data_IF_498066673290
#
_entry.id   IF_498066673290
#
_cell.length_a   1.000
_cell.length_b   1.000
_cell.length_c   1.000
_cell.angle_alpha   90.00
_cell.angle_beta   90.00
_cell.angle_gamma   90.00
#
_symmetry.space_group_name_H-M   'P 1'
#
loop_
_entity.id
_entity.type
_entity.pdbx_description
1 polymer ?
#
# COMPACT_ATOMS: atom_id res chain seq x y z
N UNK A 1 16.75 -5.21 41.27
CA UNK A 1 17.13 -4.69 40.08
C UNK A 1 15.94 -5.35 38.55
N UNK A 2 15.29 -4.08 38.28
CA UNK A 2 14.54 -4.18 37.87
C UNK A 2 15.51 -4.28 36.15
N UNK A 3 15.42 -5.55 35.67
CA UNK A 3 15.73 -5.65 33.98
C UNK A 3 14.69 -4.97 33.46
N UNK A 4 15.42 -3.39 32.62
CA UNK A 4 14.64 -2.74 31.46
C UNK A 4 14.98 -3.91 30.58
N UNK A 5 13.42 -4.65 29.97
CA UNK A 5 13.67 -5.70 28.78
C UNK A 5 13.49 -4.56 27.79
N UNK A 6 14.54 -4.06 26.83
CA UNK A 6 14.65 -3.70 25.58
C UNK A 6 13.16 -3.83 25.08
N UNK A 7 12.25 -3.34 24.87
CA UNK A 7 11.34 -3.50 23.95
C UNK A 7 11.66 -4.33 22.42
N UNK A 8 11.65 -5.57 22.18
CA UNK A 8 12.29 -5.98 21.20
C UNK A 8 10.95 -5.10 20.09
N UNK A 9 11.95 -5.19 18.82
CA UNK A 9 11.21 -4.92 17.73
C UNK A 9 9.74 -4.90 17.54
N UNK A 10 9.72 -6.23 17.60
CA UNK A 10 8.03 -6.70 17.85
C UNK A 10 7.49 -6.11 18.90
N UNK A 11 7.59 -5.60 20.01
CA UNK A 11 7.23 -4.65 20.83
C UNK A 11 6.41 -3.12 20.44
N UNK A 12 7.53 -2.76 19.35
CA UNK A 12 7.42 -1.65 18.74
C UNK A 12 6.59 -1.66 17.69
N UNK A 13 6.82 -2.53 16.49
CA UNK A 13 5.33 -2.85 15.91
C UNK A 13 4.12 -3.18 16.65
N UNK A 14 4.03 -3.60 17.34
CA UNK A 14 3.04 -3.81 18.19
C UNK A 14 2.26 -2.01 18.54
N UNK A 15 3.20 -1.72 18.90
CA UNK A 15 2.99 -0.09 19.94
C UNK A 15 2.58 0.60 18.76
N UNK A 16 3.33 0.34 17.53
CA UNK A 16 3.20 1.45 16.36
C UNK A 16 1.73 0.67 15.52
N UNK A 17 1.60 -0.14 15.52
CA UNK A 17 0.08 -0.76 15.13
C UNK A 17 -1.04 -0.56 15.74
N UNK A 18 -0.80 -0.25 17.41
CA UNK A 18 -1.62 -0.12 18.19
C UNK A 18 -1.66 1.51 17.84
N UNK A 19 -1.05 1.98 17.95
CA UNK A 19 -1.02 3.64 17.64
C UNK A 19 -1.68 4.27 16.53
N UNK A 20 -1.18 3.11 15.15
CA UNK A 20 -1.97 3.72 14.19
C UNK A 20 -3.44 3.48 13.93
N UNK A 21 -4.10 2.53 14.73
CA UNK A 21 -5.25 2.17 15.07
C UNK A 21 -6.16 2.65 15.86
N UNK A 22 -5.26 3.26 16.58
CA UNK A 22 -6.15 4.98 17.54
C UNK A 22 -6.38 5.96 16.88
N UNK A 23 -4.72 6.38 16.65
CA UNK A 23 -4.90 7.71 15.05
C UNK A 23 -6.04 7.91 14.36
N UNK A 24 -5.92 6.38 13.62
CA UNK A 24 -6.69 6.49 12.46
C UNK A 24 -8.57 6.55 12.93
N UNK A 25 -8.46 5.61 14.14
CA UNK A 25 -10.14 5.60 14.28
C UNK A 25 -10.52 7.10 14.89
N UNK A 26 -9.33 7.88 15.54
CA UNK A 26 -9.50 9.55 15.99
C UNK A 26 -9.95 10.35 14.91
N UNK A 27 -9.44 9.90 13.49
CA UNK A 27 -9.21 10.93 12.57
C UNK A 27 -10.76 10.28 11.78
N UNK A 28 -10.86 8.97 11.57
CA UNK A 28 -12.62 8.69 11.06
C UNK A 28 -13.48 9.37 11.43
N UNK A 29 -13.84 9.06 13.37
CA UNK A 29 -14.91 9.62 14.06
C UNK A 29 -14.50 11.74 13.82
N UNK A 30 -13.93 11.93 14.17
CA UNK A 30 -13.08 13.31 13.70
C UNK A 30 -14.31 13.35 12.32
N UNK A 31 -13.70 12.90 11.12
CA UNK A 31 -13.92 13.16 9.75
C UNK A 31 -15.72 13.23 9.82
N UNK A 32 -16.14 12.30 10.32
CA UNK A 32 -17.52 12.31 9.84
C UNK A 32 -18.33 12.99 10.89
N UNK A 33 -17.67 14.07 11.63
CA UNK A 33 -18.66 14.59 12.47
C UNK A 33 -18.50 16.10 11.50
N UNK A 34 -17.50 16.42 10.37
CA UNK A 34 -17.25 17.26 9.79
C UNK A 34 -18.28 17.32 8.16
N UNK A 35 -19.42 18.59 8.37
CA UNK A 35 -19.80 18.44 7.10
C UNK A 35 -19.07 18.32 5.87
N UNK A 36 -19.74 17.74 4.54
CA UNK A 36 -19.26 17.34 2.98
C UNK A 36 -18.75 18.47 2.10
N UNK A 37 -19.89 19.73 2.50
CA UNK A 37 -19.54 20.84 2.14
C UNK A 37 -19.41 22.24 2.78
N UNK A 38 -18.45 23.37 2.78
CA UNK A 38 -18.90 23.94 3.47
C UNK A 38 -19.89 25.15 3.23
N UNK A 39 -20.41 24.88 1.82
CA UNK A 39 -21.96 25.49 1.22
C UNK A 39 -22.48 24.47 0.87
N UNK A 40 -23.74 23.87 1.14
CA UNK A 40 -24.17 22.64 0.47
C UNK A 40 -24.72 23.79 -0.90
N UNK A 41 -25.38 24.98 -0.88
CA UNK A 41 -26.56 25.31 -1.80
C UNK A 41 -25.32 25.45 -3.36
N UNK A 42 -23.98 25.98 -2.66
CA UNK A 42 -23.01 27.00 -3.65
C UNK A 42 -22.25 25.04 -4.51
N UNK A 43 -22.34 24.63 -3.52
CA UNK A 43 -21.68 23.45 -4.20
C UNK A 43 -22.98 22.29 -4.92
N UNK A 44 -23.75 22.48 -5.11
CA UNK A 44 -24.68 21.72 -6.05
C UNK A 44 -25.39 22.34 -7.32
N UNK A 45 -25.02 24.12 -6.92
CA UNK A 45 -25.11 24.76 -7.88
C UNK A 45 -23.97 24.59 -8.67
N UNK A 46 -22.58 24.19 -8.79
CA UNK A 46 -21.27 24.77 -9.16
C UNK A 46 -21.51 23.03 -10.04
N UNK A 47 -22.14 21.86 -8.97
CA UNK A 47 -22.02 20.25 -9.62
C UNK A 47 -23.20 20.44 -11.00
N UNK A 48 -24.06 21.49 -10.90
CA UNK A 48 -25.03 21.24 -12.07
C UNK A 48 -24.63 22.16 -13.35
N UNK A 49 -23.55 22.71 -12.87
CA UNK A 49 -23.13 23.61 -13.87
C UNK A 49 -22.09 23.00 -14.37
N UNK A 50 -21.53 21.92 -13.93
CA UNK A 50 -20.34 21.23 -14.22
C UNK A 50 -20.46 20.55 -15.41
N UNK A 51 -21.68 20.10 -15.66
CA UNK A 51 -22.39 19.34 -16.97
C UNK A 51 -23.46 20.24 -17.35
N UNK A 52 -23.51 21.45 -17.28
CA UNK A 52 -24.22 22.15 -17.91
C UNK A 52 -24.25 22.83 -19.57
N UNK A 53 -22.50 22.88 -19.63
CA UNK A 53 -22.77 23.45 -21.24
C UNK A 53 -22.25 22.09 -21.69
N UNK A 54 -22.65 21.96 -22.87
CA UNK A 54 -22.47 21.28 -23.96
C UNK A 54 -21.00 21.06 -24.87
N UNK A 55 -20.44 20.02 -25.45
CA UNK A 55 -19.17 19.27 -25.47
C UNK A 55 -18.04 20.32 -26.24
N UNK A 56 -18.20 21.64 -25.90
CA UNK A 56 -17.49 22.94 -26.17
C UNK A 56 -16.71 24.03 -25.87
N UNK A 57 -16.54 23.27 -24.44
CA UNK A 57 -15.77 24.67 -22.99
C UNK A 57 -15.10 23.91 -21.99
N UNK A 58 -13.74 22.95 -22.09
CA UNK A 58 -12.98 22.31 -21.08
C UNK A 58 -12.79 23.43 -20.22
N UNK A 59 -12.30 24.51 -20.23
CA UNK A 59 -11.69 25.26 -19.62
C UNK A 59 -13.26 26.17 -18.49
N UNK A 60 -14.33 26.10 -19.22
CA UNK A 60 -15.20 26.71 -18.12
C UNK A 60 -15.78 25.51 -17.24
N UNK A 61 -15.74 24.31 -18.03
CA UNK A 61 -16.11 22.96 -16.87
C UNK A 61 -14.93 22.82 -16.25
N UNK A 62 -13.74 22.88 -16.38
CA UNK A 62 -12.50 22.88 -15.38
C UNK A 62 -12.74 24.05 -14.01
N UNK A 63 -12.91 24.90 -14.65
CA UNK A 63 -12.84 26.25 -13.79
C UNK A 63 -14.26 25.71 -12.75
N UNK A 64 -15.40 25.53 -13.32
CA UNK A 64 -16.68 24.83 -11.96
C UNK A 64 -16.00 24.01 -11.11
N UNK A 65 -15.41 22.29 -11.90
CA UNK A 65 -14.88 21.81 -10.85
C UNK A 65 -14.08 22.14 -9.84
N UNK A 66 -12.84 22.93 -9.79
CA UNK A 66 -12.15 23.49 -9.16
C UNK A 66 -12.56 24.54 -7.94
N UNK A 67 -14.04 25.23 -8.52
CA UNK A 67 -14.85 25.78 -7.48
C UNK A 67 -15.68 24.98 -6.27
N UNK A 68 -16.30 23.48 -7.12
CA UNK A 68 -16.62 22.51 -6.65
C UNK A 68 -15.95 21.84 -5.74
N UNK A 69 -14.65 21.72 -6.03
CA UNK A 69 -13.55 20.72 -5.23
C UNK A 69 -13.17 21.99 -4.18
N UNK A 70 -13.25 23.15 -4.45
CA UNK A 70 -12.68 24.85 -3.16
C UNK A 70 -14.20 24.49 -1.74
N UNK A 71 -15.06 23.92 -2.24
CA UNK A 71 -16.53 24.01 -1.75
C UNK A 71 -15.83 22.82 -0.03
N UNK A 72 -15.33 21.63 -0.65
CA UNK A 72 -15.54 20.39 -0.08
C UNK A 72 -14.65 20.59 1.52
N UNK A 73 -14.89 20.28 2.12
CA UNK A 73 -14.49 19.93 3.55
C UNK A 73 -13.10 18.96 3.33
N UNK A 74 -12.34 19.18 4.74
CA UNK A 74 -11.64 18.04 5.37
C UNK A 74 -12.42 16.94 5.78
N UNK A 75 -13.84 16.88 5.35
CA UNK A 75 -14.45 15.30 5.80
C UNK A 75 -13.69 14.13 5.31
N UNK A 76 -13.86 14.15 3.88
CA UNK A 76 -13.27 12.75 3.66
C UNK A 76 -11.88 12.65 3.61
N UNK A 77 -10.80 13.21 3.09
CA UNK A 77 -9.71 13.39 3.08
C UNK A 77 -9.14 12.86 4.33
N UNK A 78 -9.82 13.42 5.53
CA UNK A 78 -9.71 12.94 7.08
C UNK A 78 -10.21 11.03 7.08
N UNK A 79 -11.41 10.96 6.93
CA UNK A 79 -12.37 9.96 6.86
C UNK A 79 -11.33 8.47 6.17
N UNK A 80 -10.73 9.29 5.09
CA UNK A 80 -10.03 7.86 4.50
C UNK A 80 -8.43 8.02 4.93
N UNK A 81 -7.79 8.59 5.16
CA UNK A 81 -6.74 8.81 6.11
C UNK A 81 -7.03 7.75 7.38
N UNK A 82 -7.84 8.55 8.30
CA UNK A 82 -8.47 7.33 9.34
C UNK A 82 -8.28 5.64 9.07
N UNK A 83 -9.40 5.44 8.21
CA UNK A 83 -9.47 4.23 7.33
C UNK A 83 -8.09 3.61 6.97
N UNK A 84 -7.81 4.29 6.14
CA UNK A 84 -6.00 3.98 5.49
C UNK A 84 -5.32 3.25 6.56
N UNK A 85 -4.90 4.26 7.79
CA UNK A 85 -4.34 4.03 8.94
C UNK A 85 -4.43 2.93 9.63
N UNK A 86 -6.02 2.58 10.22
CA UNK A 86 -5.97 1.61 10.46
C UNK A 86 -5.87 0.57 9.96
N UNK A 87 -6.40 0.01 8.71
CA UNK A 87 -5.77 -1.03 7.71
C UNK A 87 -5.02 -1.41 7.37
N UNK A 88 -3.62 -0.49 7.23
CA UNK A 88 -2.59 -0.51 7.21
C UNK A 88 -1.99 -0.70 8.58
N UNK A 89 -2.18 -0.16 9.75
CA UNK A 89 -1.95 -1.27 11.05
C UNK A 89 -2.41 -2.51 11.16
N UNK A 90 -3.67 -2.83 10.73
CA UNK A 90 -4.22 -4.37 10.95
C UNK A 90 -2.65 -5.23 9.97
N UNK A 91 -2.76 -4.35 8.48
CA UNK A 91 -2.02 -5.14 7.73
C UNK A 91 -0.63 -5.76 8.20
N UNK A 92 0.14 -4.42 8.68
CA UNK A 92 1.27 -4.82 9.32
C UNK A 92 1.09 -5.48 10.82
N UNK A 93 0.12 -5.63 11.30
CA UNK A 93 0.34 -6.47 12.38
C UNK A 93 -0.03 -8.20 12.02
N UNK A 94 -1.05 -8.04 10.98
CA UNK A 94 -1.37 -9.55 10.27
C UNK A 94 0.04 -9.97 10.05
N UNK A 95 0.94 -9.25 8.78
CA UNK A 95 2.52 -9.79 8.32
C UNK A 95 2.91 -10.04 9.45
N UNK A 96 3.18 -9.05 10.69
CA UNK A 96 3.73 -9.54 12.32
C UNK A 96 3.11 -10.95 12.40
N UNK A 97 2.06 -10.88 12.98
CA UNK A 97 1.31 -12.00 13.49
C UNK A 97 1.76 -13.46 12.28
N UNK A 98 1.32 -13.85 10.87
CA UNK A 98 1.38 -14.58 9.99
C UNK A 98 3.16 -14.99 10.57
N UNK A 99 3.74 -14.08 10.47
CA UNK A 99 5.27 -14.17 10.51
C UNK A 99 6.25 -15.08 11.62
N UNK A 100 5.33 -14.48 12.49
CA UNK A 100 5.83 -14.90 14.21
C UNK A 100 5.33 -16.11 14.11
N UNK A 101 4.74 -17.31 14.02
CA UNK A 101 4.39 -18.51 14.35
C UNK A 101 5.52 -19.76 14.18
N UNK A 102 6.60 -19.33 14.49
CA UNK A 102 7.35 -20.68 15.12
C UNK A 102 8.22 -19.99 16.30
N UNK A 103 7.76 -20.46 17.71
CA UNK A 103 8.11 -21.20 18.99
C UNK A 103 10.27 -20.67 18.98
N UNK A 104 11.40 -20.29 18.46
CA UNK A 104 12.18 -19.83 18.09
C UNK A 104 12.55 -18.36 19.01
N UNK A 105 12.59 -18.41 20.31
CA UNK A 105 13.36 -17.36 21.24
C UNK A 105 14.38 -17.12 20.90
N UNK A 106 15.04 -16.65 19.28
CA UNK A 106 16.09 -15.45 19.47
C UNK A 106 15.97 -14.90 17.50
N UNK A 107 16.05 -13.50 17.92
CA UNK A 107 16.85 -12.69 17.46
C UNK A 107 16.01 -12.35 15.98
N UNK A 108 15.04 -13.00 15.16
CA UNK A 108 14.86 -12.52 14.26
C UNK A 108 13.24 -12.32 13.79
N UNK A 109 12.31 -11.87 14.03
CA UNK A 109 10.75 -11.92 14.04
C UNK A 109 10.08 -11.57 13.02
N UNK A 110 10.41 -10.88 12.10
CA UNK A 110 10.09 -10.57 11.07
C UNK A 110 11.01 -11.68 9.67
N UNK A 111 10.73 -12.83 9.02
CA UNK A 111 11.25 -13.49 8.13
C UNK A 111 10.75 -13.36 7.01
N UNK A 112 11.16 -13.79 5.67
CA UNK A 112 11.11 -14.24 4.22
C UNK A 112 9.75 -15.35 4.28
N UNK A 113 9.19 -14.72 3.13
CA UNK A 113 8.18 -16.34 2.79
C UNK A 113 9.04 -17.38 3.01
N UNK A 114 8.39 -18.80 3.52
CA UNK A 114 9.45 -20.04 3.48
C UNK A 114 9.41 -20.73 2.29
N UNK A 115 8.80 -20.06 1.26
CA UNK A 115 9.32 -20.97 -0.18
C UNK A 115 9.24 -19.48 -1.39
N UNK A 116 9.05 -20.08 -2.18
CA UNK A 116 10.02 -19.39 -3.77
C UNK A 116 8.31 -18.60 -4.36
N UNK A 117 7.57 -20.29 -4.18
CA UNK A 117 6.08 -19.80 -4.71
C UNK A 117 5.21 -18.97 -4.00
N UNK A 118 5.69 -18.83 -2.46
CA UNK A 118 4.89 -18.10 -1.83
C UNK A 118 5.20 -16.28 -2.02
N UNK A 119 6.75 -16.26 -2.22
CA UNK A 119 7.21 -14.93 -2.87
C UNK A 119 5.76 -14.49 -4.41
N UNK A 120 5.94 -15.32 -5.02
CA UNK A 120 5.07 -15.69 -6.54
C UNK A 120 3.76 -14.47 -6.15
N UNK A 121 3.11 -15.87 -5.47
CA UNK A 121 1.27 -15.76 -4.84
C UNK A 121 1.19 -14.22 -3.91
N UNK A 122 2.10 -13.76 -2.63
CA UNK A 122 1.96 -12.98 -2.26
C UNK A 122 2.07 -11.66 -3.00
N UNK A 123 3.31 -11.15 -4.29
CA UNK A 123 3.47 -10.88 -5.10
C UNK A 123 1.84 -10.47 -6.22
N UNK A 124 1.54 -11.07 -7.00
CA UNK A 124 0.13 -11.53 -7.14
C UNK A 124 -0.93 -10.89 -6.46
N UNK A 125 -1.01 -11.36 -5.03
CA UNK A 125 -1.81 -10.60 -4.23
C UNK A 125 -1.69 -9.23 -4.51
N UNK A 126 -0.68 -8.85 -3.87
CA UNK A 126 -0.52 -6.97 -4.54
C UNK A 126 -0.81 -6.26 -5.57
N UNK A 127 -0.81 -7.39 -6.66
CA UNK A 127 -1.34 -6.42 -7.66
C UNK A 127 -3.01 -6.69 -7.81
N UNK A 128 -3.49 -8.02 -7.26
CA UNK A 128 -4.59 -7.98 -7.34
C UNK A 128 -5.90 -7.01 -6.00
N UNK A 129 -4.63 -6.73 -4.96
CA UNK A 129 -5.59 -5.92 -4.20
C UNK A 129 -5.39 -4.70 -4.58
N UNK A 130 -4.27 -3.84 -5.56
CA UNK A 130 -4.08 -2.97 -6.26
C UNK A 130 -5.47 -2.71 -7.30
N UNK A 131 -5.80 -3.33 -8.00
CA UNK A 131 -6.89 -3.76 -9.15
C UNK A 131 -8.26 -3.37 -7.89
N UNK A 132 -8.28 -3.95 -7.08
CA UNK A 132 -9.74 -3.93 -6.39
C UNK A 132 -9.94 -2.68 -5.84
N UNK A 133 -8.82 -2.48 -5.15
CA UNK A 133 -8.46 -1.29 -4.46
C UNK A 133 -9.35 0.18 -5.12
N UNK A 134 -8.60 0.02 -6.42
CA UNK A 134 -8.95 1.65 -7.69
C UNK A 134 -10.08 1.17 -8.03
N UNK A 135 -10.36 0.06 -8.30
CA UNK A 135 -12.21 -0.51 -8.61
C UNK A 135 -12.99 -0.02 -7.36
N UNK A 136 -12.25 -0.15 -6.12
CA UNK A 136 -14.23 0.12 -5.40
C UNK A 136 -13.87 1.57 -4.95
N UNK A 137 -12.33 2.09 -4.72
CA UNK A 137 -12.30 3.47 -5.15
C UNK A 137 -13.28 4.51 -5.93
N UNK A 138 -12.79 4.16 -7.22
CA UNK A 138 -14.20 4.87 -7.85
C UNK A 138 -15.86 5.21 -8.09
N UNK A 139 -16.01 3.60 -7.03
CA UNK A 139 -17.38 3.69 -6.39
C UNK A 139 -17.97 4.55 -5.41
N UNK A 140 -16.62 4.34 -4.63
CA UNK A 140 -16.38 5.47 -3.20
C UNK A 140 -16.90 6.51 -3.33
N UNK A 141 -15.97 7.21 -4.63
CA UNK A 141 -15.90 8.57 -4.65
C UNK A 141 -16.84 9.15 -5.75
N UNK A 142 -17.66 7.99 -6.67
CA UNK A 142 -19.03 8.34 -6.70
C UNK A 142 -20.19 8.66 -6.08
N UNK A 143 -20.01 8.04 -5.03
CA UNK A 143 -21.62 7.81 -4.46
C UNK A 143 -21.06 9.12 -3.11
N UNK A 144 -19.80 9.49 -3.34
CA UNK A 144 -19.24 10.88 -2.78
C UNK A 144 -19.71 12.17 -3.53
N UNK A 145 -19.97 11.93 -4.74
CA UNK A 145 -20.28 12.82 -5.83
C UNK A 145 -18.83 13.61 -6.48
N UNK A 146 -17.84 12.84 -6.39
CA UNK A 146 -16.75 13.65 -6.51
C UNK A 146 -16.50 13.34 -8.46
N UNK A 147 -17.06 12.68 -9.12
CA UNK A 147 -17.29 13.03 -10.36
C UNK A 147 -18.49 13.12 -11.16
N UNK A 148 -18.57 14.42 -12.09
CA UNK A 148 -19.85 14.19 -12.52
C UNK A 148 -20.29 13.30 -13.60
N UNK A 149 -21.34 13.32 -13.22
CA UNK A 149 -22.49 12.45 -14.31
C UNK A 149 -22.39 12.37 -15.92
N UNK A 150 -22.30 13.44 -16.17
CA UNK A 150 -21.74 13.96 -17.79
C UNK A 150 -20.57 13.40 -18.37
N UNK A 151 -19.81 12.63 -17.29
CA UNK A 151 -18.14 11.93 -17.80
C UNK A 151 -18.17 10.71 -17.58
N UNK A 152 -17.93 9.81 -18.37
CA UNK A 152 -17.95 7.99 -18.07
C UNK A 152 -16.75 8.44 -17.27
N UNK A 153 -17.29 8.15 -15.46
CA UNK A 153 -15.69 8.66 -14.84
C UNK A 153 -15.89 6.96 -14.01
N UNK A 154 -16.34 5.66 -14.81
CA UNK A 154 -15.96 4.56 -13.80
C UNK A 154 -15.72 3.66 -15.29
N UNK A 155 -15.82 3.53 -16.56
CA UNK A 155 -15.43 2.93 -17.60
C UNK A 155 -14.35 2.95 -18.14
N UNK A 156 -14.38 4.64 -18.38
CA UNK A 156 -12.91 4.97 -18.75
C UNK A 156 -11.42 4.54 -18.19
N UNK A 157 -11.84 5.52 -16.25
CA UNK A 157 -10.81 4.79 -15.47
C UNK A 157 -10.12 3.41 -15.29
N UNK A 158 -11.22 2.46 -15.37
CA UNK A 158 -11.50 1.24 -15.08
C UNK A 158 -10.59 0.26 -16.10
N UNK A 159 -11.26 0.70 -17.57
CA UNK A 159 -10.26 0.46 -18.50
C UNK A 159 -8.53 0.85 -18.36
N UNK A 160 -8.34 1.85 -18.22
CA UNK A 160 -7.17 2.21 -18.77
C UNK A 160 -6.40 1.25 -16.93
N UNK A 161 -7.02 1.34 -16.21
CA UNK A 161 -6.42 0.35 -14.88
C UNK A 161 -6.36 -1.03 -15.19
N UNK A 162 -6.95 -1.45 -15.71
CA UNK A 162 -7.01 -2.77 -15.98
C UNK A 162 -6.23 -3.22 -17.57
N UNK A 163 -5.68 -2.82 -18.49
CA UNK A 163 -4.88 -2.47 -19.13
C UNK A 163 -3.59 -1.67 -18.30
N UNK A 164 -3.68 -0.90 -17.57
CA UNK A 164 -1.90 -0.97 -16.89
C UNK A 164 -1.91 -2.05 -16.35
N UNK A 165 -2.60 -2.49 -15.49
CA UNK A 165 -2.17 -3.75 -14.49
C UNK A 165 -1.91 -5.01 -15.12
N UNK A 166 -2.61 -5.18 -16.67
CA UNK A 166 -2.10 -6.44 -17.65
C UNK A 166 -0.84 -6.23 -17.80
N UNK A 167 -0.44 -4.73 -18.65
CA UNK A 167 1.00 -4.48 -18.83
C UNK A 167 1.60 -4.68 -18.03
N UNK A 168 1.63 -4.23 -16.62
CA UNK A 168 2.16 -4.05 -15.35
C UNK A 168 2.68 -5.71 -14.89
N UNK A 169 1.47 -6.40 -14.99
CA UNK A 169 1.96 -8.21 -14.57
C UNK A 169 2.43 -8.79 -15.58
N UNK A 170 2.28 -8.46 -16.83
CA UNK A 170 3.28 -9.00 -17.88
C UNK A 170 4.51 -8.77 -18.20
N UNK A 171 5.36 -7.72 -17.17
CA UNK A 171 6.46 -7.21 -16.83
C UNK A 171 7.04 -7.81 -15.22
N UNK A 172 6.59 -7.43 -14.55
CA UNK A 172 6.92 -7.92 -13.23
C UNK A 172 6.62 -9.18 -12.86
N UNK A 173 5.77 -10.23 -13.26
CA UNK A 173 5.61 -11.28 -12.84
C UNK A 173 7.07 -12.07 -13.43
N UNK A 174 7.06 -12.06 -14.69
CA UNK A 174 8.39 -12.69 -15.44
C UNK A 174 9.55 -12.53 -14.33
N UNK A 175 9.57 -10.86 -14.27
CA UNK A 175 10.66 -10.15 -13.56
C UNK A 175 11.04 -11.03 -12.35
N UNK A 176 9.77 -10.94 -11.55
CA UNK A 176 9.55 -11.64 -10.39
C UNK A 176 9.64 -13.13 -10.15
N UNK A 177 9.49 -13.75 -10.83
CA UNK A 177 9.83 -14.92 -11.20
C UNK A 177 11.50 -15.55 -11.44
N UNK A 178 11.80 -14.82 -12.28
CA UNK A 178 13.34 -14.89 -12.60
C UNK A 178 14.40 -13.96 -11.11
N UNK A 179 13.98 -13.27 -10.80
CA UNK A 179 14.32 -12.69 -9.35
C UNK A 179 14.53 -14.22 -8.07
N UNK A 180 13.12 -14.94 -8.44
CA UNK A 180 13.45 -15.57 -7.26
C UNK A 180 14.18 -17.03 -7.53
N UNK A 181 14.56 -17.26 -8.60
CA UNK A 181 15.75 -17.87 -9.00
C UNK A 181 17.03 -17.75 -8.59
N UNK A 182 17.24 -15.90 -8.38
CA UNK A 182 18.61 -15.63 -7.16
C UNK A 182 18.40 -16.31 -5.78
N UNK A 183 17.38 -16.81 -4.88
CA UNK A 183 17.36 -16.59 -3.95
C UNK A 183 17.84 -17.42 -3.32
N UNK A 184 18.08 -17.14 -2.25
CA UNK A 184 19.60 -18.64 -1.09
C UNK A 184 18.43 -19.45 -0.30
N UNK A 185 18.87 -19.48 0.49
CA UNK A 185 18.33 -21.01 1.79
C UNK A 185 16.88 -19.70 2.23
N UNK A 186 15.65 -20.09 2.18
CA UNK A 186 14.50 -19.77 3.16
C UNK A 186 14.28 -20.55 3.83
N UNK A 187 13.43 -20.05 5.04
CA UNK A 187 13.13 -18.65 5.49
C UNK A 187 14.11 -17.85 6.11
N UNK A 188 14.61 -16.79 5.72
CA UNK A 188 15.42 -15.74 6.49
C UNK A 188 15.03 -14.44 7.61
N UNK A 189 16.09 -13.74 8.03
CA UNK A 189 15.62 -13.00 8.19
C UNK A 189 15.38 -11.69 7.99
N UNK A 190 14.35 -10.59 7.96
CA UNK A 190 14.41 -9.22 6.99
C UNK A 190 15.75 -8.53 7.24
N UNK A 191 15.95 -8.72 8.36
CA UNK A 191 17.40 -7.65 8.82
C UNK A 191 18.82 -8.56 8.49
N UNK A 192 18.44 -9.82 7.76
CA UNK A 192 19.85 -10.31 7.40
C UNK A 192 20.89 -9.40 6.76
N UNK A 193 21.83 -9.58 6.92
CA UNK A 193 23.37 -8.79 6.38
C UNK A 193 24.47 -9.73 6.47
N UNK A 194 24.92 -10.16 5.38
CA UNK A 194 26.11 -10.56 4.67
C UNK A 194 27.18 -10.06 4.90
N UNK A 195 27.78 -10.35 5.94
CA UNK A 195 29.06 -9.84 6.45
C UNK A 195 30.39 -9.99 5.98
N UNK A 196 30.50 -11.29 5.10
CA UNK A 196 31.40 -11.87 4.26
C UNK A 196 31.50 -11.13 2.71
N UNK A 197 30.39 -10.76 2.22
CA UNK A 197 30.08 -9.97 1.32
C UNK A 197 29.51 -8.35 1.69
N UNK A 198 29.85 -7.65 2.31
CA UNK A 198 29.63 -6.59 2.42
C UNK A 198 29.38 -5.51 1.20
N UNK A 199 29.93 -5.39 0.35
CA UNK A 199 29.90 -5.21 -0.94
C UNK A 199 28.62 -4.99 -1.59
N UNK A 200 28.28 -6.30 -1.64
CA UNK A 200 27.22 -7.09 -2.60
C UNK A 200 25.87 -6.66 -1.34
N UNK A 201 25.96 -7.00 -0.18
CA UNK A 201 25.00 -6.84 0.76
C UNK A 201 24.82 -5.09 0.61
N UNK A 202 25.82 -4.07 0.25
CA UNK A 202 25.95 -2.54 0.44
C UNK A 202 24.77 -2.28 -1.10
N UNK A 203 25.31 -3.06 -2.37
CA UNK A 203 24.54 -2.59 -3.71
C UNK A 203 22.73 -3.10 -3.61
N UNK A 204 22.79 -4.77 -3.32
CA UNK A 204 21.33 -5.34 -3.08
C UNK A 204 20.72 -4.26 -2.32
N UNK A 205 20.82 -3.87 -1.28
CA UNK A 205 20.37 -3.39 -0.15
C UNK A 205 20.08 -1.63 -0.59
N UNK A 206 20.99 -0.55 -1.45
CA UNK A 206 20.78 0.43 -1.75
C UNK A 206 19.94 0.39 -3.17
N UNK A 207 19.85 -0.84 -3.82
CA UNK A 207 18.88 -1.17 -5.17
C UNK A 207 17.29 -1.41 -4.45
N UNK A 208 17.36 -2.51 -3.41
CA UNK A 208 15.72 -2.30 -2.91
C UNK A 208 15.62 -1.18 -1.97
N UNK A 209 16.27 0.18 -1.16
CA UNK A 209 16.02 1.19 -1.09
C UNK A 209 15.47 1.77 -2.08
N UNK A 210 16.08 2.13 -3.53
CA UNK A 210 15.78 2.64 -4.50
C UNK A 210 14.27 2.36 -5.08
N UNK A 211 14.01 1.09 -4.85
CA UNK A 211 12.47 0.51 -4.96
C UNK A 211 11.85 0.82 -4.30
N UNK A 212 12.01 0.70 -2.56
CA UNK A 212 11.13 0.81 -1.58
C UNK A 212 10.98 2.39 -1.34
N UNK A 213 11.67 3.38 -1.47
CA UNK A 213 11.56 4.45 -0.93
C UNK A 213 10.41 4.93 -2.05
N UNK A 214 10.14 4.71 -3.86
CA UNK A 214 9.12 5.48 -4.64
C UNK A 214 8.00 4.69 -4.19
N UNK A 215 8.12 3.57 -3.29
CA UNK A 215 7.01 2.68 -3.36
C UNK A 215 6.17 3.62 -1.87
N UNK A 216 7.10 3.77 -0.88
CA UNK A 216 6.46 4.00 0.60
C UNK A 216 6.05 5.80 0.18
N UNK A 217 6.58 6.39 -0.82
CA UNK A 217 5.85 7.79 -1.27
C UNK A 217 4.43 7.19 -1.72
N UNK A 218 4.62 6.69 -2.67
CA UNK A 218 3.59 6.28 -3.86
C UNK A 218 2.50 6.02 -2.57
N UNK A 219 2.99 4.37 -1.36
CA UNK A 219 1.71 4.55 -0.43
C UNK A 219 1.35 5.87 0.63
N UNK A 220 2.24 6.86 0.29
CA UNK A 220 2.26 7.79 2.06
C UNK A 220 1.05 8.86 0.87
N UNK A 221 0.60 8.72 -0.54
CA UNK A 221 0.18 10.01 -1.15
C UNK A 221 -1.29 9.32 -1.64
N UNK A 222 -1.36 8.05 -0.89
CA UNK A 222 -2.84 7.46 -1.09
C UNK A 222 -3.45 7.32 0.13
N UNK A 223 -2.81 7.84 1.38
CA UNK A 223 -4.01 8.02 2.50
C UNK A 223 -4.99 8.78 2.21
N UNK A 224 -4.65 9.87 1.64
CA UNK A 224 -6.12 11.10 1.83
C UNK A 224 -7.24 10.27 0.99
N UNK A 225 -7.00 9.76 0.60
CA UNK A 225 -7.77 8.86 -0.99
C UNK A 225 -8.31 7.46 -0.52
N UNK A 226 -9.66 7.14 -1.15
CA UNK A 226 -10.83 6.23 -1.23
C UNK A 226 -9.90 4.67 -1.53
N UNK A 227 -8.66 4.67 -1.91
CA UNK A 227 -8.01 3.64 -2.27
C UNK A 227 -7.27 2.62 -1.47
N UNK A 228 -8.27 2.17 -0.60
CA UNK A 228 -8.32 1.62 0.95
C UNK A 228 -7.07 0.47 0.59
N UNK A 229 -7.88 -0.81 -0.28
CA UNK A 229 -6.65 -1.88 -0.53
C UNK A 229 -5.43 -1.74 -0.93
N UNK A 230 -5.64 -1.02 -1.65
CA UNK A 230 -4.48 -0.42 -2.52
C UNK A 230 -3.20 0.21 -1.61
N UNK A 231 -3.34 0.73 -0.46
CA UNK A 231 -2.63 0.64 0.71
C UNK A 231 -2.69 -0.49 1.71
N UNK A 232 -3.14 -1.22 1.45
CA UNK A 232 -2.84 -2.56 2.57
C UNK A 232 -1.48 -3.26 1.47
N UNK A 233 -2.10 -2.93 -0.32
CA UNK A 233 -1.11 -4.07 -1.25
C UNK A 233 0.35 -3.12 -0.98
N UNK A 234 0.40 -2.24 -1.42
CA UNK A 234 1.37 -0.95 -0.85
C UNK A 234 2.84 -1.44 0.53
N UNK A 235 1.59 -1.43 1.29
CA UNK A 235 2.08 -2.33 3.15
C UNK A 235 2.72 -3.36 2.75
N UNK A 236 1.79 -4.27 1.81
CA UNK A 236 2.60 -5.76 1.82
C UNK A 236 3.14 -5.64 0.34
N UNK A 237 3.58 -4.38 -0.48
CA UNK A 237 4.74 -4.52 -1.41
C UNK A 237 6.24 -4.06 -1.06
N UNK A 238 6.05 -3.08 0.07
CA UNK A 238 7.10 -2.17 0.87
C UNK A 238 7.58 -3.89 1.80
N UNK A 239 6.71 -4.67 2.44
CA UNK A 239 7.39 -6.01 2.69
C UNK A 239 7.91 -6.61 2.37
N UNK A 240 7.08 -7.34 0.66
CA UNK A 240 7.92 -7.59 -0.63
C UNK A 240 9.13 -7.49 -0.74
N UNK A 241 9.58 -6.30 -0.75
CA UNK A 241 10.42 -5.17 -0.99
C UNK A 241 11.78 -6.13 -0.45
N UNK A 242 11.83 -5.79 1.45
CA UNK A 242 12.44 -5.40 1.94
C UNK A 242 12.79 -7.54 2.03
N UNK A 243 11.87 -8.24 1.78
CA UNK A 243 12.04 -9.67 2.12
C UNK A 243 12.75 -10.23 0.63
N UNK A 244 13.02 -9.81 -0.80
CA UNK A 244 13.28 -9.89 -1.28
C UNK A 244 14.50 -9.57 -1.12
N UNK A 245 15.30 -8.64 -0.91
CA UNK A 245 16.64 -8.05 -0.09
C UNK A 245 17.10 -8.53 0.82
N UNK A 246 16.91 -9.30 1.52
CA UNK A 246 16.67 -10.41 2.78
C UNK A 246 17.15 -11.88 1.45
N UNK A 247 16.02 -12.12 1.26
CA UNK A 247 16.27 -13.81 0.26
C UNK A 247 17.60 -13.54 -0.75
N UNK A 248 17.70 -12.57 -1.30
CA UNK A 248 19.15 -12.11 -2.29
C UNK A 248 20.15 -12.09 -1.54
N UNK A 249 20.35 -11.87 -0.12
CA UNK A 249 21.79 -12.18 0.60
C UNK A 249 21.32 -13.38 1.36
N UNK A 250 20.48 -14.18 1.54
CA UNK A 250 20.74 -15.18 2.13
C UNK A 250 21.91 -16.29 1.43
N UNK A 251 22.23 -16.95 2.43
CA UNK A 251 23.20 -18.18 2.31
C UNK A 251 22.85 -18.83 1.27
N UNK A 252 23.56 -19.77 0.13
CA UNK A 252 23.18 -20.39 -1.20
C UNK A 252 22.69 -21.90 -0.30
N UNK A 253 21.56 -22.22 -1.05
CA UNK A 253 20.57 -23.49 -0.70
C UNK A 253 21.96 -24.66 -0.45
N UNK A 254 21.84 -25.31 0.73
CA UNK A 254 22.90 -26.28 1.05
C UNK A 254 22.22 -27.56 -0.02
N UNK A 255 22.95 -27.31 -1.53
CA UNK A 255 22.86 -29.40 -2.03
C UNK A 255 22.55 -30.32 -1.47
N UNK A 256 21.35 -30.80 -1.85
CA UNK A 256 21.48 -32.25 -0.81
C UNK A 256 22.54 -33.32 -0.91
N UNK A 257 22.83 -33.70 -0.27
CA UNK A 257 24.60 -34.79 -0.77
C UNK A 257 23.59 -35.69 -1.63
N UNK A 258 23.48 -35.96 -2.72
CA UNK A 258 23.32 -37.46 -3.73
C UNK A 258 23.75 -38.09 -2.72
N UNK A 259 23.12 -39.27 -2.23
CA UNK A 259 23.31 -40.35 -2.26
C UNK A 259 23.57 -41.34 -3.15
#
# INVERSE_FOLDING_TARGET
MILYRRPTLFGWTIIGSAAGFIIGGALLIWGLTLPPYSDHALAMQEWNSWCAGGTSRGAAQQAAADRYYALMTWRYPLVDTGLNLILAACTVAGIAYSLCITRAAAWSWLRTPKSRSSFVLIGLGVLALNLMGWSISLYVDLDRVMFPWCADSIGIPLEGLVTFTIAAAAVVVPLGILITQLFGELPVSLLYWDSDRRLRSWGVTIAFMLIAAPLALAVAIQFPTSSYLSVCGGVVALYLAAATRAALLAPPARSEPTA
#
